data_IF_540246770334
#
_entry.id   IF_540246770334
#
_cell.length_a   1.000
_cell.length_b   1.000
_cell.length_c   1.000
_cell.angle_alpha   90.00
_cell.angle_beta   90.00
_cell.angle_gamma   90.00
#
_symmetry.space_group_name_H-M   'P 1'
#
loop_
_entity.id
_entity.type
_entity.pdbx_description
1 polymer ?
#
# COMPACT_ATOMS: atom_id res chain seq x y z
N UNK A 1 -6.18 9.36 -16.10
CA UNK A 1 -4.97 9.70 -15.33
C UNK A 1 -5.24 10.99 -14.68
N UNK A 2 -5.87 11.00 -13.37
CA UNK A 2 -5.69 11.53 -12.54
C UNK A 2 -5.34 11.45 -10.75
N UNK A 3 -5.34 12.58 -10.29
CA UNK A 3 -4.76 12.11 -8.83
C UNK A 3 -6.37 12.10 -8.35
N UNK A 4 -6.25 10.38 -7.46
CA UNK A 4 -7.57 10.07 -7.18
C UNK A 4 -7.91 10.27 -5.27
N UNK A 5 -8.96 10.70 -4.90
CA UNK A 5 -9.07 11.14 -3.89
C UNK A 5 -8.79 9.41 -2.91
N UNK A 6 -8.17 9.39 -1.71
CA UNK A 6 -7.85 8.07 -0.99
C UNK A 6 -9.13 7.77 -0.31
N UNK A 7 -9.56 6.46 -0.64
CA UNK A 7 -10.66 5.91 0.63
C UNK A 7 -9.88 5.84 1.91
N UNK A 8 -10.54 5.83 3.12
CA UNK A 8 -10.52 6.26 4.28
C UNK A 8 -10.87 4.50 5.71
N UNK A 9 -10.36 4.31 6.24
CA UNK A 9 -10.26 2.82 6.91
C UNK A 9 -11.45 3.02 7.55
N UNK A 10 -11.95 1.87 7.34
CA UNK A 10 -13.61 1.22 7.70
C UNK A 10 -14.78 1.20 6.20
N UNK A 11 -14.34 1.91 5.12
CA UNK A 11 -14.38 1.58 3.81
C UNK A 11 -13.94 -0.18 3.50
N UNK A 12 -15.41 -0.98 3.05
CA UNK A 12 -15.14 -2.05 2.38
C UNK A 12 -14.48 -2.65 1.67
N UNK A 13 -13.85 -1.54 0.55
CA UNK A 13 -12.87 -2.15 -0.64
C UNK A 13 -11.19 -1.86 0.20
N UNK A 14 -11.18 -1.33 1.14
CA UNK A 14 -9.82 -1.70 2.30
C UNK A 14 -9.35 -3.09 2.82
N UNK A 15 -10.79 -3.80 3.24
CA UNK A 15 -11.23 -4.73 4.01
C UNK A 15 -11.09 -6.05 2.99
N UNK A 16 -11.37 -6.20 1.60
CA UNK A 16 -11.42 -7.17 0.72
C UNK A 16 -10.24 -7.61 -0.39
N UNK A 17 -9.71 -8.91 -0.18
CA UNK A 17 -8.51 -9.03 -1.07
C UNK A 17 -9.06 -8.67 -2.47
N UNK A 18 -7.99 -8.14 -2.96
CA UNK A 18 -7.71 -7.58 -4.29
C UNK A 18 -7.79 -8.48 -5.23
N UNK A 19 -8.55 -8.11 -6.26
CA UNK A 19 -8.76 -9.26 -7.59
C UNK A 19 -7.12 -8.92 -8.85
N UNK A 20 -6.62 -10.51 -9.47
CA UNK A 20 -5.80 -10.18 -10.16
C UNK A 20 -6.09 -9.51 -11.04
N UNK A 21 -5.42 -8.22 -11.72
CA UNK A 21 -5.35 -8.07 -12.87
C UNK A 21 -5.02 -8.86 -14.19
N UNK A 22 -6.29 -8.43 -15.29
CA UNK A 22 -6.16 -8.75 -16.50
C UNK A 22 -4.92 -8.47 -17.33
N UNK A 23 -3.83 -8.98 -17.36
CA UNK A 23 -2.82 -8.03 -18.03
C UNK A 23 -3.56 -7.47 -19.93
N UNK A 24 -3.62 -6.13 -20.29
CA UNK A 24 -3.88 -6.33 -21.54
C UNK A 24 -5.53 -6.10 -21.40
N UNK A 25 -5.93 -5.79 -20.57
CA UNK A 25 -7.73 -5.71 -20.35
C UNK A 25 -7.29 -3.88 -20.16
N UNK A 26 -9.08 -3.79 -20.63
CA UNK A 26 -9.07 -2.25 -20.98
C UNK A 26 -8.96 -1.56 -19.36
N UNK A 27 -8.70 -0.23 -19.05
CA UNK A 27 -8.79 0.69 -17.95
C UNK A 27 -7.53 -0.39 -17.76
N UNK A 28 -6.40 -1.32 -18.17
CA UNK A 28 -5.43 -1.37 -16.77
C UNK A 28 -4.07 0.14 -17.35
N UNK A 29 -3.82 0.63 -18.33
CA UNK A 29 -3.39 1.49 -18.72
C UNK A 29 -3.42 2.48 -17.42
N UNK A 30 -5.11 3.12 -17.45
CA UNK A 30 -5.57 4.01 -17.36
C UNK A 30 -5.32 4.18 -15.77
N UNK A 31 -5.86 2.96 -15.30
CA UNK A 31 -5.38 2.61 -13.19
C UNK A 31 -3.70 3.05 -13.38
N UNK A 32 -2.66 2.11 -14.24
CA UNK A 32 -1.33 2.59 -13.82
C UNK A 32 -1.33 4.23 -13.54
N UNK A 33 -2.12 4.93 -14.56
CA UNK A 33 -1.51 6.29 -14.38
C UNK A 33 -2.27 6.98 -13.53
N UNK A 34 -3.40 6.69 -12.90
CA UNK A 34 -4.26 7.23 -12.00
C UNK A 34 -3.19 6.90 -10.59
N UNK A 35 -2.58 6.05 -10.26
CA UNK A 35 -1.74 5.28 -9.41
C UNK A 35 -0.38 5.99 -9.27
N UNK A 36 0.21 6.05 -10.33
CA UNK A 36 1.47 7.32 -10.54
C UNK A 36 1.21 8.52 -10.25
N UNK A 37 -0.02 9.52 -10.89
CA UNK A 37 -0.59 10.78 -10.30
C UNK A 37 -0.70 10.64 -9.12
N UNK A 38 -1.37 9.83 -8.14
CA UNK A 38 -1.57 9.85 -7.03
C UNK A 38 -0.63 9.70 -5.68
N UNK A 39 0.09 8.56 -6.70
CA UNK A 39 1.59 8.62 -5.32
C UNK A 39 2.48 9.70 -5.53
N UNK A 40 2.14 10.91 -6.60
CA UNK A 40 3.07 11.77 -6.74
C UNK A 40 3.25 12.88 -6.35
N UNK A 41 1.69 12.88 -5.07
CA UNK A 41 1.44 14.12 -4.50
C UNK A 41 2.33 13.72 -3.12
N UNK A 42 2.71 15.48 -2.68
CA UNK A 42 4.07 15.31 -1.76
C UNK A 42 3.56 14.37 -0.43
N UNK A 43 4.69 13.69 -0.08
CA UNK A 43 4.52 12.94 1.51
C UNK A 43 4.17 11.47 1.51
N UNK A 44 4.03 10.79 -0.04
CA UNK A 44 3.59 9.83 -0.52
C UNK A 44 4.37 8.87 -0.89
N UNK A 45 4.86 7.55 -0.12
CA UNK A 45 5.19 6.46 -0.28
C UNK A 45 5.01 5.30 -1.17
N UNK A 46 3.97 5.28 -1.24
CA UNK A 46 2.63 4.08 -1.92
C UNK A 46 1.62 4.25 -1.71
N UNK A 47 0.81 4.06 -3.11
CA UNK A 47 -0.44 3.86 -3.14
C UNK A 47 -1.19 2.47 -3.79
N UNK A 48 -2.06 1.92 -2.74
CA UNK A 48 -2.60 0.76 -3.57
C UNK A 48 -3.64 1.06 -4.30
N UNK A 49 -4.10 0.12 -5.25
CA UNK A 49 -5.03 0.13 -6.06
C UNK A 49 -7.02 -0.04 -5.16
N UNK A 50 -6.90 -0.33 -4.22
CA UNK A 50 -7.81 -0.63 -3.43
C UNK A 50 -8.10 1.12 -2.69
N UNK A 51 -6.95 1.82 -2.06
CA UNK A 51 -6.99 2.99 -1.88
C UNK A 51 -7.73 3.93 -2.71
N UNK A 52 -8.04 4.00 -3.87
CA UNK A 52 -8.08 5.10 -4.82
C UNK A 52 -10.13 4.04 -5.17
N UNK A 53 -10.40 2.74 -4.61
CA UNK A 53 -11.82 2.53 -4.85
C UNK A 53 -11.60 0.95 -6.08
N UNK A 54 -10.85 1.16 -6.17
CA UNK A 54 -10.16 -0.05 -7.32
C UNK A 54 -9.53 -1.36 -6.31
N UNK A 55 -10.21 -2.70 -6.85
CA UNK A 55 -10.21 -3.84 -6.05
C UNK A 55 -9.13 -4.57 -6.89
N UNK A 56 -8.41 -4.00 -7.40
CA UNK A 56 -7.32 -4.53 -8.45
C UNK A 56 -6.15 -5.05 -7.85
N UNK A 57 -5.29 -6.06 -8.11
CA UNK A 57 -3.84 -6.36 -7.21
C UNK A 57 -2.80 -5.59 -8.14
N UNK A 58 -2.90 -4.12 -7.91
CA UNK A 58 -2.12 -3.29 -8.43
C UNK A 58 -1.46 -2.22 -7.45
N UNK A 59 -0.54 -1.49 -6.98
CA UNK A 59 -0.08 -0.57 -6.18
C UNK A 59 1.18 0.30 -7.55
N UNK A 60 1.38 1.69 -6.52
CA UNK A 60 2.42 2.39 -6.90
C UNK A 60 3.38 2.67 -6.26
N UNK A 61 4.47 2.96 -6.04
CA UNK A 61 6.00 3.63 -5.30
C UNK A 61 6.22 4.76 -5.07
N UNK A 62 6.70 5.47 -4.86
CA UNK A 62 7.15 6.98 -4.88
C UNK A 62 8.53 6.92 -3.46
N UNK A 63 9.57 6.41 -3.65
CA UNK A 63 11.03 6.19 -2.65
C UNK A 63 11.86 6.47 -2.89
N UNK A 64 12.20 7.34 -2.47
CA UNK A 64 13.84 7.88 -2.18
C UNK A 64 14.14 8.32 -3.66
N UNK A 65 13.01 9.42 -4.45
CA UNK A 65 12.85 9.69 -5.94
C UNK A 65 12.37 8.91 -6.97
N UNK A 66 12.44 7.74 -6.84
CA UNK A 66 11.78 5.84 -7.66
C UNK A 66 10.66 6.07 -8.03
N UNK A 67 10.43 6.73 -9.00
CA UNK A 67 8.33 6.44 -9.50
C UNK A 67 8.15 5.30 -10.18
N UNK A 68 7.05 4.59 -9.76
CA UNK A 68 7.03 3.20 -10.42
C UNK A 68 5.70 2.49 -10.04
N UNK A 69 5.64 1.71 -10.64
CA UNK A 69 4.10 0.63 -10.25
C UNK A 69 4.73 -0.84 -10.28
N UNK A 70 3.61 -1.75 -9.99
CA UNK A 70 3.74 -3.10 -10.38
C UNK A 70 2.40 -3.31 -10.07
N UNK A 71 1.92 -4.74 -11.44
CA UNK A 71 0.91 -4.98 -11.15
C UNK A 71 0.95 -6.29 -10.81
N UNK A 72 -0.21 -7.24 -10.11
CA UNK A 72 0.11 -8.87 -9.62
C UNK A 72 1.36 -8.81 -8.90
N UNK A 73 1.34 -8.06 -7.73
CA UNK A 73 2.58 -8.07 -6.96
C UNK A 73 2.76 -9.80 -6.13
N UNK A 74 3.42 -10.21 -6.07
CA UNK A 74 3.74 -11.03 -5.28
C UNK A 74 5.24 -10.65 -3.55
N UNK A 75 4.94 -10.57 -2.46
CA UNK A 75 6.11 -10.59 -1.63
C UNK A 75 6.51 -11.76 -1.27
N UNK A 76 8.04 -11.97 -2.14
CA UNK A 76 8.19 -13.62 -2.63
C UNK A 76 9.45 -13.63 -1.40
N UNK A 77 10.01 -12.36 -0.52
CA UNK A 77 11.18 -12.69 0.11
C UNK A 77 10.97 -11.34 0.89
N UNK A 78 10.97 -12.13 2.65
CA UNK A 78 11.15 -11.41 3.41
C UNK A 78 12.56 -11.36 4.46
N UNK A 79 13.41 -10.92 4.67
CA UNK A 79 14.66 -11.13 5.33
C UNK A 79 15.26 -10.30 6.60
N UNK A 80 15.88 -10.79 7.94
CA UNK A 80 16.53 -10.12 8.91
C UNK A 80 15.07 -10.43 9.92
N UNK A 81 15.80 -9.61 11.13
CA UNK A 81 14.74 -10.10 12.51
C UNK A 81 13.41 -8.84 12.26
N UNK A 82 12.12 -9.25 12.60
CA UNK A 82 11.35 -7.72 12.24
C UNK A 82 11.55 -6.73 13.36
N UNK A 83 11.39 -5.48 13.13
CA UNK A 83 11.44 -4.48 13.92
C UNK A 83 10.14 -3.47 13.51
N UNK A 84 10.26 -2.40 14.79
CA UNK A 84 9.33 -1.77 14.75
C UNK A 84 10.22 -0.44 14.11
N UNK A 85 9.07 -0.16 12.84
CA UNK A 85 9.37 1.33 12.20
C UNK A 85 8.42 1.61 12.31
N UNK A 86 8.38 3.32 12.08
CA UNK A 86 6.84 4.01 12.43
C UNK A 86 6.30 3.96 10.78
N UNK A 87 5.30 4.04 10.89
CA UNK A 87 4.21 3.75 9.87
C UNK A 87 3.05 4.47 9.78
N UNK A 88 2.76 5.15 8.79
CA UNK A 88 1.70 5.65 8.90
C UNK A 88 0.83 4.92 6.96
N UNK A 89 -0.32 5.62 6.66
CA UNK A 89 -1.03 5.33 5.60
C UNK A 89 -2.30 6.23 5.83
N UNK A 90 -2.06 6.55 4.52
CA UNK A 90 -3.15 7.49 3.43
C UNK A 90 -4.14 7.31 4.30
N UNK A 91 -4.65 5.91 4.26
CA UNK A 91 -6.35 5.75 4.07
C UNK A 91 -6.49 5.70 5.77
N UNK A 92 -5.26 6.03 6.81
CA UNK A 92 -5.33 6.45 8.10
C UNK A 92 -5.20 8.11 8.13
N UNK A 93 -5.41 9.28 8.12
CA UNK A 93 -4.77 10.51 7.84
C UNK A 93 -4.77 11.35 9.07
N UNK A 94 -3.22 11.79 9.57
CA UNK A 94 -2.96 12.45 10.39
C UNK A 94 -2.04 11.12 11.69
N UNK A 95 -2.45 9.93 11.39
CA UNK A 95 -1.85 9.08 12.26
C UNK A 95 -0.75 8.42 12.02
N UNK A 96 -0.16 7.77 13.09
CA UNK A 96 1.54 6.86 12.66
C UNK A 96 1.71 6.12 13.85
N UNK A 97 1.85 4.67 13.47
CA UNK A 97 2.25 4.27 14.87
C UNK A 97 3.45 2.91 14.71
N UNK A 98 4.47 2.75 16.14
CA UNK A 98 5.61 1.87 15.54
C UNK A 98 4.68 0.55 15.27
N UNK A 99 4.89 -0.04 13.88
CA UNK A 99 4.50 -1.42 12.80
C UNK A 99 5.68 -2.21 12.84
N UNK A 100 5.71 -3.63 13.16
CA UNK A 100 6.43 -4.21 13.08
C UNK A 100 6.66 -5.00 11.62
N UNK A 101 7.85 -4.72 11.02
CA UNK A 101 7.91 -4.65 9.89
C UNK A 101 9.62 -5.70 9.42
N UNK A 102 9.70 -6.31 8.50
CA UNK A 102 11.05 -6.95 7.78
C UNK A 102 11.99 -5.40 7.62
N UNK A 103 13.50 -5.87 7.90
CA UNK A 103 14.05 -4.41 7.28
C UNK A 103 14.47 -4.85 5.77
N UNK A 104 14.21 -6.17 5.09
CA UNK A 104 14.52 -6.49 3.66
C UNK A 104 13.16 -6.77 3.23
N UNK A 105 12.70 -6.86 2.17
CA UNK A 105 11.49 -7.23 1.63
C UNK A 105 11.72 -7.53 -0.04
N UNK A 106 11.32 -8.05 -0.71
CA UNK A 106 11.66 -8.47 -2.48
C UNK A 106 10.23 -8.71 -2.90
N UNK A 107 9.62 -7.94 -3.76
CA UNK A 107 8.35 -8.27 -4.73
C UNK A 107 8.61 -8.31 -5.73
N UNK A 108 8.10 -9.71 -6.29
CA UNK A 108 7.69 -9.84 -8.36
C UNK A 108 6.54 -9.65 -8.33
N UNK A 109 6.73 -8.82 -9.65
CA UNK A 109 4.80 -8.53 -10.29
C UNK A 109 5.37 -8.45 -12.00
N UNK A 110 4.50 -7.99 -12.64
CA UNK A 110 4.84 -7.50 -14.38
C UNK A 110 4.32 -6.02 -14.48
N UNK A 111 4.94 -5.65 -15.17
CA UNK A 111 4.19 -4.29 -16.26
C UNK A 111 2.68 -4.48 -16.53
N UNK A 112 2.25 -3.03 -17.52
CA UNK A 112 1.18 -3.17 -18.16
C UNK A 112 1.35 -4.17 -19.72
N UNK A 113 2.81 -4.82 -20.05
CA UNK A 113 3.17 -5.26 -21.01
C UNK A 113 3.45 -6.45 -20.61
N UNK A 114 2.88 -7.24 -19.31
CA UNK A 114 3.34 -8.41 -19.08
C UNK A 114 4.85 -8.84 -18.63
N UNK A 115 5.81 -7.92 -18.85
CA UNK A 115 7.26 -8.13 -18.34
C UNK A 115 7.51 -8.17 -17.17
N UNK A 116 7.98 -9.13 -16.55
CA UNK A 116 8.99 -9.25 -15.01
C UNK A 116 9.13 -7.84 -14.41
N UNK A 117 8.62 -7.52 -13.52
CA UNK A 117 8.79 -6.06 -12.19
C UNK A 117 9.30 -6.74 -11.30
N UNK A 118 10.76 -6.45 -10.67
CA UNK A 118 11.04 -6.74 -9.45
C UNK A 118 11.40 -5.44 -8.68
N UNK A 119 11.28 -5.43 -7.38
CA UNK A 119 11.03 -4.14 -6.19
C UNK A 119 12.12 -5.09 -4.91
N UNK A 120 13.17 -4.43 -4.59
CA UNK A 120 13.68 -5.35 -3.52
C UNK A 120 14.10 -3.97 -3.15
N UNK A 121 14.33 -3.86 -1.71
CA UNK A 121 15.10 -2.72 -0.59
C UNK A 121 14.92 -3.35 1.03
N UNK A 122 15.56 -2.27 1.82
CA UNK A 122 15.68 -2.12 2.81
C UNK A 122 14.81 -1.21 3.28
N UNK A 123 14.54 -0.75 4.99
CA UNK A 123 14.01 0.70 5.37
C UNK A 123 12.81 1.10 4.57
N UNK A 124 12.81 2.15 4.04
CA UNK A 124 11.85 2.80 3.62
C UNK A 124 11.03 2.03 2.66
N UNK A 125 11.65 1.43 1.25
CA UNK A 125 11.45 0.41 0.65
C UNK A 125 10.84 -0.88 1.26
N UNK A 126 11.30 -1.36 1.99
CA UNK A 126 11.37 -2.56 2.62
C UNK A 126 9.81 -2.13 3.59
N UNK A 127 9.28 -0.84 4.21
CA UNK A 127 8.24 -1.00 4.89
C UNK A 127 7.17 -0.55 3.85
N UNK A 128 7.20 -0.08 2.95
CA UNK A 128 6.50 0.56 1.55
C UNK A 128 5.61 -1.08 0.54
N UNK A 129 6.66 -1.55 0.03
CA UNK A 129 6.29 -3.24 -0.01
C UNK A 129 5.71 -4.26 0.66
N UNK A 130 5.90 -3.88 1.84
CA UNK A 130 4.92 -5.06 2.82
C UNK A 130 3.86 -4.13 2.68
N UNK A 131 3.49 -3.33 3.24
CA UNK A 131 2.41 -2.04 3.29
C UNK A 131 1.58 -1.91 2.50
N UNK A 132 1.92 -1.69 1.03
CA UNK A 132 1.34 -2.17 0.03
C UNK A 132 0.61 -3.90 -0.37
N UNK A 133 1.66 -4.52 -0.32
CA UNK A 133 0.99 -5.50 -0.74
C UNK A 133 -0.17 -6.25 0.39
N UNK A 134 -0.23 -5.89 2.16
CA UNK A 134 -1.36 -5.90 2.92
C UNK A 134 -2.47 -5.25 2.54
N UNK A 135 -2.28 -4.34 1.74
CA UNK A 135 -3.35 -3.36 1.26
C UNK A 135 -4.48 -4.47 0.26
N UNK A 136 -3.27 -4.82 -0.91
CA UNK A 136 -3.67 -6.44 -1.58
C UNK A 136 -4.55 -7.36 -1.27
N UNK A 137 -3.97 -7.78 0.02
CA UNK A 137 -4.46 -9.23 0.80
C UNK A 137 -5.63 -8.20 1.85
N UNK A 138 -6.52 -7.24 1.62
CA UNK A 138 -7.65 -6.79 2.64
C UNK A 138 -7.21 -5.91 4.00
N UNK A 139 -5.63 -6.04 4.01
CA UNK A 139 -5.00 -5.60 4.95
C UNK A 139 -4.73 -4.18 5.43
N UNK A 140 -5.17 -2.90 6.23
CA UNK A 140 -4.51 -2.23 6.61
C UNK A 140 -3.63 -1.93 8.12
N UNK A 141 -2.82 -1.32 7.95
CA UNK A 141 -1.37 -1.66 8.75
C UNK A 141 -1.66 -1.54 10.06
N UNK A 142 -3.00 -0.17 10.69
CA UNK A 142 -3.33 -0.76 12.08
C UNK A 142 -3.99 -1.75 12.64
N UNK A 143 -4.76 -3.04 11.68
CA UNK A 143 -5.09 -3.94 12.27
C UNK A 143 -3.68 -5.15 12.84
N UNK A 144 -2.49 -5.28 12.32
CA UNK A 144 -1.68 -5.64 12.58
C UNK A 144 -0.65 -5.41 13.56
N UNK A 145 -0.88 -4.19 14.17
CA UNK A 145 -0.34 -3.42 15.57
C UNK A 145 -0.12 -4.66 16.51
N UNK A 146 1.08 -4.23 17.56
CA UNK A 146 0.60 -5.03 18.56
C UNK A 146 -0.62 -4.80 19.56
N UNK A 147 -1.37 -5.56 20.35
CA UNK A 147 -2.37 -5.47 20.59
C UNK A 147 -2.54 -3.97 21.66
N UNK A 148 -1.61 -3.52 22.04
CA UNK A 148 -1.72 -2.52 23.18
C UNK A 148 -1.74 -1.49 21.98
N UNK A 149 -0.82 -1.33 20.98
CA UNK A 149 -0.85 -0.19 20.34
C UNK A 149 -1.92 -0.24 19.52
N UNK A 150 -2.26 -1.16 19.01
CA UNK A 150 -3.80 -1.45 17.93
C UNK A 150 -5.00 -0.67 19.27
N UNK A 151 -5.32 -1.14 20.06
CA UNK A 151 -6.28 -0.76 21.16
C UNK A 151 -6.13 0.81 20.64
N UNK A 152 -5.39 1.63 20.71
CA UNK A 152 -4.51 2.83 21.27
C UNK A 152 -5.24 3.63 20.14
N UNK A 153 -4.68 2.93 18.74
CA UNK A 153 -4.92 3.18 17.82
C UNK A 153 -6.51 3.57 16.79
N UNK A 154 -7.11 2.13 17.60
CA UNK A 154 -8.67 2.13 16.76
C UNK A 154 -9.60 3.18 18.15
N UNK A 155 -8.90 3.50 19.18
CA UNK A 155 -9.34 4.39 19.98
C UNK A 155 -8.97 6.06 19.11
N UNK A 156 -8.03 6.33 18.92
CA UNK A 156 -7.64 7.23 17.96
C UNK A 156 -8.34 7.36 16.73
N UNK A 157 -8.14 6.78 16.14
CA UNK A 157 -9.40 6.64 14.98
C UNK A 157 -10.80 6.99 15.37
N UNK A 158 -10.90 6.31 16.05
CA UNK A 158 -12.68 6.94 16.14
C UNK A 158 -13.26 8.18 16.89
N UNK A 159 -11.43 8.94 17.27
CA UNK A 159 -12.00 10.27 17.38
C UNK A 159 -11.51 11.26 16.32
N UNK A 160 -11.44 10.89 15.50
CA UNK A 160 -11.29 11.82 13.99
C UNK A 160 -12.47 12.02 13.40
N UNK A 161 -12.30 13.60 13.16
CA UNK A 161 -13.65 14.26 12.42
C UNK A 161 -13.99 12.99 11.22
N UNK A 162 -12.82 12.68 9.98
CA UNK A 162 -12.90 11.75 8.81
C UNK A 162 -13.76 10.12 9.06
N UNK A 163 -13.36 9.73 10.37
CA UNK A 163 -14.08 8.65 10.83
C UNK A 163 -15.73 8.92 10.91
N UNK A 164 -16.34 7.71 10.75
CA UNK A 164 -17.93 7.98 10.97
C UNK A 164 -18.49 6.62 10.83
#
# INVERSE_FOLDING_TARGET
MTVRPIRLFGDPVLRSPADPVRIGADGVRELVQDLIDTVKEPGRAGVAAPQIGVGLRAFSYNVDGEVGYVLNPELVEVSGEPELMDEGCLSVPGLGYPTRRFPHAKVRGVDVDGNPVVLEGDGLMAEALQHECDHLDGTVYVMTLDPGTRRQALRDIRAQDWFH
#
